data_IF_247969754192
#
_entry.id   IF_247969754192
#
_cell.length_a   1.000
_cell.length_b   1.000
_cell.length_c   1.000
_cell.angle_alpha   90.00
_cell.angle_beta   90.00
_cell.angle_gamma   90.00
#
_symmetry.space_group_name_H-M   'P 1'
#
loop_
_entity.id
_entity.type
_entity.pdbx_description
1 polymer ?
#
# COMPACT_ATOMS: atom_id res chain seq x y z
N UNK A 1 -1.27 -3.46 -24.09
CA UNK A 1 -0.98 -2.50 -22.86
C UNK A 1 -0.37 -1.35 -23.84
N UNK A 2 -0.36 -0.03 -24.04
CA UNK A 2 0.09 0.97 -25.48
C UNK A 2 0.68 1.69 -24.15
N UNK A 3 1.88 2.16 -24.57
CA UNK A 3 2.26 3.91 -23.78
C UNK A 3 1.23 5.24 -23.71
N UNK A 4 1.75 5.25 -22.43
CA UNK A 4 1.39 6.62 -21.65
C UNK A 4 2.03 7.62 -22.02
N UNK A 5 1.54 8.87 -22.28
CA UNK A 5 2.39 10.32 -21.67
C UNK A 5 1.25 11.25 -20.75
N UNK A 6 1.70 11.22 -19.81
CA UNK A 6 1.83 12.59 -18.80
C UNK A 6 2.69 13.53 -18.62
N UNK A 7 2.43 14.73 -18.76
CA UNK A 7 3.14 15.76 -18.48
C UNK A 7 4.31 16.17 -19.08
N UNK A 8 4.43 15.56 -20.42
CA UNK A 8 5.92 15.36 -20.97
C UNK A 8 6.33 14.21 -20.51
N UNK A 9 6.69 13.14 -19.91
CA UNK A 9 6.91 12.36 -19.07
C UNK A 9 6.17 10.88 -20.28
N UNK A 10 7.12 9.98 -20.96
CA UNK A 10 6.51 9.06 -21.38
C UNK A 10 6.58 7.55 -20.27
N UNK A 11 5.68 6.84 -20.79
CA UNK A 11 5.39 5.49 -19.64
C UNK A 11 5.04 4.18 -20.55
N UNK A 12 6.31 3.27 -20.48
CA UNK A 12 6.07 2.13 -20.77
C UNK A 12 5.23 1.08 -20.12
N UNK A 13 4.52 0.20 -20.49
CA UNK A 13 3.86 -0.72 -20.24
C UNK A 13 4.87 -1.51 -18.72
N UNK A 14 4.62 -2.04 -17.72
CA UNK A 14 5.53 -2.70 -16.87
C UNK A 14 4.57 -3.81 -16.39
N UNK A 15 3.54 -3.82 -15.72
CA UNK A 15 2.95 -4.62 -14.54
C UNK A 15 1.11 -4.82 -15.43
N UNK A 16 0.49 -5.68 -16.01
CA UNK A 16 -0.34 -5.51 -16.35
C UNK A 16 -1.37 -6.31 -15.24
N UNK A 17 -2.61 -5.83 -15.58
CA UNK A 17 -3.61 -6.37 -15.04
C UNK A 17 -3.74 -7.47 -14.33
N UNK A 18 -3.72 -8.59 -15.60
CA UNK A 18 -3.69 -9.92 -15.26
C UNK A 18 -3.23 -10.68 -14.48
N UNK A 19 -1.53 -9.77 -14.05
CA UNK A 19 -0.30 -10.28 -13.19
C UNK A 19 -1.02 -9.46 -12.16
N UNK A 20 -1.52 -8.30 -11.68
CA UNK A 20 -1.59 -7.62 -10.96
C UNK A 20 -2.76 -8.72 -9.75
N UNK A 21 -3.91 -9.08 -10.75
CA UNK A 21 -5.27 -9.94 -10.41
C UNK A 21 -4.47 -11.16 -9.59
N UNK A 22 -3.59 -12.06 -10.38
CA UNK A 22 -3.13 -13.25 -10.15
C UNK A 22 -2.18 -12.95 -8.81
N UNK A 23 -1.48 -12.38 -8.57
CA UNK A 23 -0.20 -11.82 -7.41
C UNK A 23 -1.55 -11.27 -6.60
N UNK A 24 -2.73 -10.88 -6.50
CA UNK A 24 -3.48 -10.70 -5.36
C UNK A 24 -4.08 -11.45 -4.76
N UNK A 25 -4.49 -12.79 -5.89
CA UNK A 25 -5.04 -13.96 -5.18
C UNK A 25 -3.39 -14.76 -4.43
N UNK A 26 -2.93 -14.97 -5.21
CA UNK A 26 -1.68 -15.44 -4.06
C UNK A 26 -1.42 -14.77 -2.31
N UNK A 27 -1.46 -13.60 -2.98
CA UNK A 27 -1.24 -12.79 -1.30
C UNK A 27 -2.40 -12.91 -0.11
N UNK A 28 -4.02 -13.07 -1.06
CA UNK A 28 -5.32 -12.98 -0.14
C UNK A 28 -4.97 -14.69 0.56
N UNK A 29 -4.83 -15.47 -0.82
CA UNK A 29 -3.97 -17.39 0.08
C UNK A 29 -3.44 -16.83 1.25
N UNK A 30 -2.50 -16.22 1.02
CA UNK A 30 -1.07 -16.13 2.64
C UNK A 30 -2.33 -15.15 3.78
N UNK A 31 -2.65 -14.42 3.65
CA UNK A 31 -3.53 -13.55 4.57
C UNK A 31 -4.80 -14.30 5.00
N UNK A 32 -5.03 -15.40 4.05
CA UNK A 32 -6.49 -16.47 4.91
C UNK A 32 -5.72 -16.91 5.28
N UNK A 33 -4.86 -17.71 5.27
CA UNK A 33 -3.91 -18.48 6.48
C UNK A 33 -3.79 -17.65 7.69
N UNK A 34 -2.88 -16.70 7.46
CA UNK A 34 -2.36 -15.95 8.90
C UNK A 34 -3.16 -15.37 9.46
N UNK A 35 -4.74 -15.21 8.73
CA UNK A 35 -5.69 -14.84 9.76
C UNK A 35 -6.54 -15.79 9.72
N UNK A 36 -6.51 -17.16 9.53
CA UNK A 36 -7.59 -18.52 10.07
C UNK A 36 -8.18 -17.98 11.50
N UNK A 37 -9.23 -17.79 12.00
CA UNK A 37 -9.99 -17.90 13.18
C UNK A 37 -9.94 -16.82 13.79
N UNK A 38 -9.44 -15.26 13.49
CA UNK A 38 -9.57 -14.26 13.62
C UNK A 38 -9.95 -13.16 12.68
N UNK A 39 -10.82 -12.26 13.18
CA UNK A 39 -11.28 -10.92 12.47
C UNK A 39 -10.56 -9.64 12.44
N UNK A 40 -9.58 -10.01 11.04
CA UNK A 40 -8.78 -9.16 10.96
C UNK A 40 -9.37 -7.75 10.49
N UNK A 41 -8.66 -6.52 10.96
CA UNK A 41 -9.13 -4.82 10.14
C UNK A 41 -7.93 -5.01 9.31
N UNK A 42 -8.70 -4.71 8.33
CA UNK A 42 -7.65 -4.00 7.05
C UNK A 42 -7.65 -2.40 6.82
N UNK A 43 -6.61 -1.97 7.08
CA UNK A 43 -6.89 -1.03 6.82
C UNK A 43 -5.91 -0.39 5.79
N UNK A 44 -6.96 0.62 4.54
CA UNK A 44 -6.01 1.70 3.79
C UNK A 44 -5.41 2.48 3.26
N UNK A 45 -4.62 2.67 3.59
CA UNK A 45 -3.55 4.10 3.26
C UNK A 45 -4.36 4.51 2.23
N UNK A 46 -5.12 5.77 2.20
CA UNK A 46 -5.37 6.54 0.99
C UNK A 46 -3.92 7.46 0.48
N UNK A 47 -4.10 7.95 -1.00
CA UNK A 47 -5.20 7.85 -2.05
C UNK A 47 -4.64 6.24 -2.69
N UNK A 48 -3.76 6.39 -2.57
CA UNK A 48 -3.17 5.46 -3.53
C UNK A 48 -3.18 3.81 -3.20
N UNK A 49 -3.18 3.47 -2.37
CA UNK A 49 -3.74 2.03 -1.89
C UNK A 49 -4.94 1.90 -2.36
N UNK A 50 -5.87 2.45 -2.58
CA UNK A 50 -7.07 1.92 -2.75
C UNK A 50 -7.40 1.04 -3.61
N UNK A 51 -7.12 0.88 -5.26
CA UNK A 51 -7.52 -0.13 -5.86
C UNK A 51 -7.10 -1.33 -5.66
N UNK A 52 -5.92 -1.33 -4.94
CA UNK A 52 -5.08 -2.20 -4.49
C UNK A 52 -5.84 -3.38 -3.19
N UNK A 53 -6.05 -2.02 -2.46
CA UNK A 53 -6.53 -2.82 -1.11
C UNK A 53 -8.16 -3.11 -1.08
N UNK A 54 -8.97 -2.62 -1.62
CA UNK A 54 -10.59 -3.09 -2.90
C UNK A 54 -10.13 -4.62 -3.76
N UNK A 55 -9.30 -4.67 -3.89
CA UNK A 55 -8.92 -5.80 -4.42
C UNK A 55 -8.71 -7.06 -3.73
N UNK A 56 -7.78 -6.22 -2.70
CA UNK A 56 -6.56 -7.72 -2.17
C UNK A 56 -8.11 -8.44 -0.86
N UNK A 57 -8.91 -7.18 -0.19
CA UNK A 57 -9.94 -7.24 0.69
C UNK A 57 -11.08 -8.33 0.13
N UNK A 58 -11.47 -8.03 -0.95
CA UNK A 58 -12.49 -9.03 -1.97
C UNK A 58 -11.98 -10.35 -2.58
N UNK A 59 -10.84 -10.53 -2.30
CA UNK A 59 -9.86 -11.79 -2.44
C UNK A 59 -9.76 -12.65 -1.06
N UNK A 60 -9.98 -11.94 -0.02
CA UNK A 60 -10.39 -12.67 1.35
C UNK A 60 -11.90 -13.18 1.62
N UNK A 61 -12.70 -13.14 0.77
CA UNK A 61 -13.54 -13.60 0.82
C UNK A 61 -14.38 -14.65 1.84
N UNK A 62 -13.71 -15.46 2.02
CA UNK A 62 -13.73 -16.67 2.52
C UNK A 62 -13.42 -16.59 4.51
N UNK A 63 -13.08 -15.25 4.52
CA UNK A 63 -12.67 -14.65 6.14
C UNK A 63 -13.59 -14.11 6.39
N UNK A 64 -14.09 -13.66 7.75
CA UNK A 64 -14.40 -12.62 8.25
C UNK A 64 -13.45 -11.58 8.44
N UNK A 65 -13.61 -10.29 7.59
CA UNK A 65 -12.87 -9.03 7.79
C UNK A 65 -13.66 -7.80 7.87
N UNK A 66 -12.93 -6.30 8.37
CA UNK A 66 -13.42 -5.12 8.36
C UNK A 66 -12.55 -4.47 7.72
N UNK A 67 -13.21 -3.41 6.90
CA UNK A 67 -12.44 -2.68 5.93
C UNK A 67 -12.35 -1.17 6.42
N UNK A 68 -11.16 -0.59 6.85
CA UNK A 68 -11.10 1.16 7.12
C UNK A 68 -10.07 1.49 6.31
N UNK A 69 -10.47 3.17 6.29
CA UNK A 69 -9.07 3.79 5.75
C UNK A 69 -9.05 5.28 6.22
N UNK A 70 -7.60 5.13 6.35
CA UNK A 70 -6.73 6.06 6.57
C UNK A 70 -5.90 7.21 5.53
N UNK A 71 -6.06 8.48 5.56
CA UNK A 71 -5.45 9.63 5.22
C UNK A 71 -4.41 10.42 5.88
N UNK A 72 -2.82 10.28 5.68
CA UNK A 72 -1.91 11.04 6.19
C UNK A 72 -1.35 11.98 4.96
N UNK A 73 -1.09 13.44 5.50
CA UNK A 73 -0.63 14.49 4.60
C UNK A 73 1.05 14.06 5.16
N UNK A 74 1.86 13.61 4.34
CA UNK A 74 3.54 14.02 4.10
C UNK A 74 3.26 15.47 3.56
N UNK A 75 3.56 16.20 5.12
CA UNK A 75 4.28 17.67 4.69
C UNK A 75 4.85 17.77 3.45
N UNK A 76 4.69 18.42 2.42
CA UNK A 76 5.60 19.01 1.46
C UNK A 76 6.05 20.55 2.21
N UNK A 77 6.93 20.68 2.34
CA UNK A 77 8.20 21.84 2.87
C UNK A 77 9.79 21.61 3.49
N UNK A 78 10.43 21.85 2.62
CA UNK A 78 12.28 21.97 3.02
C UNK A 78 12.29 22.48 4.28
N UNK A 79 11.70 21.52 5.57
CA UNK A 79 11.81 21.41 6.37
C UNK A 79 11.57 19.98 7.35
N UNK A 80 12.53 19.07 7.57
CA UNK A 80 11.67 17.74 8.29
C UNK A 80 11.62 17.92 9.79
N UNK A 81 10.08 18.16 9.90
CA UNK A 81 9.91 18.23 12.09
C UNK A 81 9.22 16.53 11.88
N UNK A 82 9.15 16.07 11.15
CA UNK A 82 8.84 14.53 12.17
C UNK A 82 7.23 13.90 12.22
N UNK A 83 6.96 15.28 12.39
CA UNK A 83 5.21 15.31 13.22
C UNK A 83 4.31 14.96 11.80
N UNK A 84 3.77 13.34 11.48
CA UNK A 84 3.05 13.34 10.63
C UNK A 84 1.30 13.72 10.56
N UNK A 85 0.91 13.97 10.25
CA UNK A 85 -0.15 15.19 10.09
C UNK A 85 -1.39 14.11 9.50
N UNK A 86 -2.18 13.51 10.59
CA UNK A 86 -3.59 12.48 10.01
C UNK A 86 -4.35 13.73 9.47
N UNK A 87 -5.11 13.52 8.46
CA UNK A 87 -5.92 13.85 8.16
C UNK A 87 -7.32 13.64 8.23
N UNK A 88 -7.24 12.01 7.51
CA UNK A 88 -8.68 11.33 8.41
C UNK A 88 -7.79 10.37 9.13
N UNK A 89 -8.25 10.28 10.12
CA UNK A 89 -8.34 9.06 11.57
C UNK A 89 -8.79 8.09 11.39
N UNK A 90 -8.53 7.55 11.90
CA UNK A 90 -9.30 6.06 12.54
C UNK A 90 -9.84 6.19 14.01
N UNK A 91 -11.35 6.01 13.56
CA UNK A 91 -12.36 5.73 14.64
C UNK A 91 -12.90 4.79 15.54
N UNK A 92 -12.06 3.59 15.01
CA UNK A 92 -12.32 1.96 15.43
C UNK A 92 -11.30 2.28 16.51
N UNK A 93 -11.52 1.25 17.31
CA UNK A 93 -10.96 0.71 18.59
C UNK A 93 -9.83 -0.77 18.18
N UNK A 94 -8.22 -0.11 17.93
CA UNK A 94 -7.20 -1.19 17.83
C UNK A 94 -6.80 -1.67 18.67
N UNK A 95 -7.28 -1.87 19.67
CA UNK A 95 -6.99 -2.74 21.23
C UNK A 95 -6.84 -3.99 21.22
N UNK A 96 -6.01 -4.74 20.75
CA UNK A 96 -6.07 -6.42 20.21
C UNK A 96 -6.39 -7.10 19.38
N UNK A 97 -6.78 -5.71 18.30
CA UNK A 97 -6.98 -6.58 17.11
C UNK A 97 -6.05 -6.96 16.28
N UNK A 98 -6.19 -8.12 14.98
CA UNK A 98 -5.11 -8.43 14.33
C UNK A 98 -5.15 -7.21 12.84
N UNK A 99 -4.12 -6.52 12.46
CA UNK A 99 -4.48 -5.24 11.42
C UNK A 99 -3.57 -5.85 10.47
N UNK A 100 -4.13 -5.81 9.17
CA UNK A 100 -3.65 -5.79 8.12
C UNK A 100 -3.40 -4.84 6.96
N UNK A 101 -2.26 -4.25 7.06
CA UNK A 101 -2.37 -2.48 6.69
C UNK A 101 -1.51 -2.12 5.17
N UNK A 102 -2.41 -1.90 4.10
CA UNK A 102 -2.42 -2.03 3.17
C UNK A 102 -1.77 -0.38 2.70
N UNK A 103 -0.71 -0.94 1.58
CA UNK A 103 0.11 0.67 1.28
C UNK A 103 -0.22 -0.09 -0.39
N UNK A 104 -0.07 0.97 -1.68
CA UNK A 104 0.79 1.09 -2.62
C UNK A 104 1.73 0.51 -2.96
N UNK A 105 2.66 1.55 -2.17
CA UNK A 105 4.15 1.27 -2.58
C UNK A 105 4.92 1.47 -1.24
N UNK A 106 5.90 1.06 -0.80
CA UNK A 106 6.96 1.34 -0.30
C UNK A 106 8.10 1.63 -0.75
N UNK A 107 8.38 2.89 -0.82
CA UNK A 107 9.53 3.48 -0.96
C UNK A 107 11.08 3.40 -0.18
N UNK A 108 11.14 4.96 0.57
CA UNK A 108 11.83 4.83 1.33
C UNK A 108 11.71 4.09 2.75
N UNK A 109 10.17 4.03 3.06
CA UNK A 109 9.50 3.33 4.45
C UNK A 109 9.88 4.31 4.83
N UNK A 110 9.83 6.02 5.22
CA UNK A 110 9.48 6.58 6.26
C UNK A 110 8.48 6.82 7.02
N UNK A 111 6.93 6.75 5.56
CA UNK A 111 5.84 7.06 5.91
C UNK A 111 5.42 5.50 6.82
N UNK A 112 6.03 4.39 6.24
CA UNK A 112 5.45 3.14 7.08
C UNK A 112 6.08 3.08 8.15
N UNK A 113 7.29 3.45 8.93
CA UNK A 113 7.77 3.96 10.10
C UNK A 113 7.00 4.45 11.33
N UNK A 114 6.65 5.97 10.69
CA UNK A 114 5.79 6.50 11.35
C UNK A 114 4.03 6.06 11.24
N UNK A 115 3.89 5.16 11.04
CA UNK A 115 2.51 4.53 10.81
C UNK A 115 2.04 3.94 11.74
N UNK A 116 3.42 2.92 11.44
CA UNK A 116 3.48 1.33 12.57
C UNK A 116 3.81 2.10 13.96
N UNK A 117 4.76 3.15 14.00
CA UNK A 117 4.66 4.03 15.61
C UNK A 117 3.55 4.64 16.02
N UNK A 118 2.51 5.10 15.25
CA UNK A 118 1.51 5.51 15.63
C UNK A 118 0.21 3.97 15.82
N UNK A 119 0.29 3.41 15.15
CA UNK A 119 -0.43 2.35 15.01
C UNK A 119 -0.33 1.42 16.28
N UNK A 120 0.89 0.95 17.02
CA UNK A 120 1.71 0.56 18.25
C UNK A 120 0.64 1.37 19.12
N UNK A 121 0.90 2.56 19.31
CA UNK A 121 0.05 3.08 20.56
C UNK A 121 -1.27 2.90 20.74
N UNK A 122 -1.85 2.18 19.97
CA UNK A 122 -3.17 1.92 20.64
C UNK A 122 -3.26 -0.10 20.44
N UNK A 123 -2.16 -0.38 20.93
CA UNK A 123 -2.49 -1.93 21.57
C UNK A 123 -2.53 -2.96 20.88
N UNK A 124 -2.52 -3.01 19.45
CA UNK A 124 -3.18 -4.10 18.46
C UNK A 124 -2.35 -5.81 18.91
N UNK A 125 -3.30 -6.75 18.60
CA UNK A 125 -2.41 -7.82 18.51
C UNK A 125 -1.38 -8.02 17.65
N UNK A 126 -1.65 -7.58 16.81
CA UNK A 126 -0.30 -7.66 15.52
C UNK A 126 -1.02 -6.61 14.68
N UNK A 127 0.45 -6.45 14.04
CA UNK A 127 0.41 -5.42 12.81
C UNK A 127 0.80 -6.46 11.77
N UNK A 128 0.20 -7.08 10.58
CA UNK A 128 1.07 -7.11 9.46
C UNK A 128 0.72 -6.05 8.24
N UNK A 129 1.95 -5.89 7.19
CA UNK A 129 2.12 -5.28 6.47
C UNK A 129 1.51 -5.98 4.34
N UNK A 130 0.95 -5.55 4.35
CA UNK A 130 0.64 -5.96 2.11
C UNK A 130 1.20 -4.36 1.90
N UNK A 131 1.80 -4.77 0.96
CA UNK A 131 2.14 -3.41 -0.54
C UNK A 131 2.34 -4.15 -1.37
N UNK A 132 1.56 -3.52 -2.12
CA UNK A 132 1.70 -3.86 -3.96
C UNK A 132 2.62 -3.89 -4.26
N UNK A 133 3.86 -2.62 -4.05
CA UNK A 133 5.34 -2.36 -4.41
C UNK A 133 6.19 -2.33 -3.70
N UNK A 134 7.12 -2.88 -3.81
CA UNK A 134 8.56 -2.81 -2.83
C UNK A 134 9.66 -2.12 -3.48
N UNK A 135 10.30 -1.59 -3.00
CA UNK A 135 11.41 -0.78 -3.43
C UNK A 135 12.90 -1.15 -2.57
N UNK A 136 13.28 -2.12 -2.92
CA UNK A 136 14.40 -2.61 -2.38
C UNK A 136 15.59 -1.74 -1.75
N UNK A 137 15.68 -1.33 -2.76
CA UNK A 137 16.75 -0.35 -2.99
C UNK A 137 16.47 0.96 -2.49
N UNK A 138 15.70 1.49 -2.23
CA UNK A 138 15.55 2.53 -2.05
C UNK A 138 14.83 2.78 -0.17
N UNK A 139 15.02 1.69 0.33
CA UNK A 139 14.43 1.53 1.58
C UNK A 139 15.66 2.26 2.23
N UNK A 140 15.18 3.19 3.80
CA UNK A 140 16.19 3.72 4.18
C UNK A 140 16.03 2.96 6.07
N UNK A 141 14.89 1.87 5.85
CA UNK A 141 14.89 1.69 7.49
C UNK A 141 15.05 -0.08 7.20
N UNK A 142 16.30 -0.54 7.56
CA UNK A 142 16.36 -1.56 6.76
C UNK A 142 15.66 -2.87 8.15
N UNK A 143 15.02 -2.63 9.29
CA UNK A 143 14.08 -3.36 10.08
C UNK A 143 12.81 -3.53 9.61
N UNK A 144 12.50 -2.24 8.39
CA UNK A 144 11.35 -2.18 7.79
C UNK A 144 10.80 -3.59 7.08
N UNK A 145 9.65 -4.98 7.47
CA UNK A 145 9.83 -5.78 6.93
C UNK A 145 8.06 -6.07 6.45
N UNK A 146 7.96 -5.96 5.14
CA UNK A 146 6.55 -6.39 4.89
C UNK A 146 6.19 -8.00 4.39
N UNK A 147 5.35 -8.00 5.56
CA UNK A 147 4.76 -9.38 5.74
C UNK A 147 4.18 -10.54 3.71
N UNK A 148 3.38 -9.10 3.12
CA UNK A 148 3.30 -9.79 1.97
C UNK A 148 3.21 -8.53 0.84
N UNK A 149 4.11 -8.89 0.31
CA UNK A 149 4.99 -7.67 -1.19
C UNK A 149 4.31 -8.56 -2.32
N UNK A 150 3.57 -7.76 -2.97
CA UNK A 150 3.33 -7.83 -4.63
C UNK A 150 4.06 -8.48 -5.06
N UNK A 151 4.74 -7.09 -5.32
CA UNK A 151 5.87 -6.71 -6.70
C UNK A 151 7.19 -6.13 -6.36
N UNK A 152 8.35 -6.74 -6.39
CA UNK A 152 9.54 -5.90 -5.96
C UNK A 152 9.94 -5.59 -7.00
N UNK A 153 10.31 -3.65 -7.21
CA UNK A 153 10.76 -3.45 -8.59
C UNK A 153 11.84 -2.07 -8.17
N UNK A 154 12.72 -2.18 -9.65
CA UNK A 154 13.89 -1.19 -9.49
C UNK A 154 13.63 0.28 -9.10
N UNK A 155 14.30 1.13 -8.40
CA UNK A 155 14.16 2.78 -7.97
C UNK A 155 13.56 3.44 -9.38
N UNK A 156 12.42 3.16 -9.79
CA UNK A 156 12.00 3.76 -11.26
C UNK A 156 10.55 4.64 -10.71
N UNK A 157 10.40 5.65 -11.35
CA UNK A 157 9.13 6.35 -11.39
C UNK A 157 7.91 5.54 -11.96
N UNK A 158 6.86 5.50 -11.74
CA UNK A 158 5.73 4.64 -11.46
C UNK A 158 4.34 5.05 -11.74
N UNK A 159 3.44 4.84 -12.63
CA UNK A 159 2.19 5.53 -12.38
C UNK A 159 0.98 3.91 -12.67
N UNK A 160 -0.15 4.38 -12.57
CA UNK A 160 -1.35 3.52 -12.75
C UNK A 160 -1.38 2.55 -11.63
N UNK A 161 -2.91 1.88 -11.64
CA UNK A 161 -3.35 1.28 -10.63
C UNK A 161 -2.69 1.86 -8.79
N UNK A 162 -3.83 2.70 -9.07
CA UNK A 162 -3.79 3.56 -7.62
C UNK A 162 -2.43 4.74 -7.61
N UNK A 163 -1.25 4.78 -8.50
CA UNK A 163 -0.30 5.24 -8.39
C UNK A 163 -0.41 6.47 -9.28
N UNK A 164 0.01 7.20 -8.54
CA UNK A 164 -0.13 8.72 -9.75
C UNK A 164 0.95 9.46 -10.16
N UNK A 165 0.48 10.90 -10.92
CA UNK A 165 1.21 11.69 -11.37
C UNK A 165 0.40 13.35 -11.04
N UNK A 166 0.95 13.72 -10.03
CA UNK A 166 -0.03 15.03 -9.85
C UNK A 166 -1.33 14.55 -9.90
N UNK A 167 -2.02 13.77 -9.25
CA UNK A 167 -3.07 12.95 -8.82
C UNK A 167 -3.82 12.29 -10.25
N UNK A 168 -3.20 12.10 -11.40
CA UNK A 168 -3.71 11.32 -12.40
C UNK A 168 -3.08 10.23 -12.54
N UNK A 169 -3.65 9.50 -13.32
CA UNK A 169 -3.31 8.32 -13.90
C UNK A 169 -3.52 6.88 -12.99
N UNK A 170 -4.44 7.23 -11.68
CA UNK A 170 -4.27 6.33 -10.54
C UNK A 170 -5.68 5.19 -11.40
N UNK A 171 -6.19 6.04 -12.46
CA UNK A 171 -7.42 4.85 -12.99
C UNK A 171 -7.03 4.15 -13.95
N UNK A 172 -5.66 3.77 -13.98
CA UNK A 172 -5.41 2.90 -15.11
C UNK A 172 -5.45 1.49 -14.47
N UNK A 173 -5.94 0.65 -15.55
CA UNK A 173 -5.69 -0.51 -14.68
C UNK A 173 -4.38 -1.52 -14.66
N UNK A 174 -3.72 -0.89 -15.64
CA UNK A 174 -2.21 -1.54 -15.55
C UNK A 174 -1.10 -0.61 -14.68
N UNK A 175 0.21 -1.17 -14.32
CA UNK A 175 1.16 -0.01 -14.21
C UNK A 175 1.90 -0.05 -14.89
N UNK A 176 2.32 1.29 -15.22
CA UNK A 176 3.60 1.58 -16.54
C UNK A 176 5.04 2.20 -15.27
N UNK A 177 5.64 2.29 -15.91
CA UNK A 177 7.13 2.72 -15.79
C UNK A 177 8.04 4.17 -16.76
N UNK A 178 8.25 4.51 -16.40
CA UNK A 178 8.95 5.91 -16.69
C UNK A 178 10.24 5.11 -17.81
N UNK A 179 9.38 5.88 -19.15
CA UNK A 179 10.40 5.59 -20.12
C UNK A 179 11.21 6.67 -20.26
N UNK A 180 12.88 6.47 -20.25
CA UNK A 180 13.96 7.31 -19.79
C UNK A 180 14.14 8.94 -20.45
#
# INVERSE_FOLDING_TARGET
>A
MKQKCYQGMTFRPYINNSQIQSRVQELAAAIKTDCAGVTPLFICVLNGAAPFAIDLFRACEDIDAELTFMRFKSYEGTGSTGDVKQIMGLSENLEGRHIVLIEDIIDTGNTMVSLLAELRRHKPASIRIATLLFKPEALEHPELHADYVGFEIPKKFIIGYGLDIDGLARNLQDIYILDE
#
